data_IF_602971584803
#
_entry.id   IF_602971584803
#
_cell.length_a   1.000
_cell.length_b   1.000
_cell.length_c   1.000
_cell.angle_alpha   90.00
_cell.angle_beta   90.00
_cell.angle_gamma   90.00
#
_symmetry.space_group_name_H-M   'P 1'
#
loop_
_entity.id
_entity.type
_entity.pdbx_description
1 polymer ?
#
# COMPACT_ATOMS: atom_id res chain seq x y z
N UNK A 1 3.85 -15.86 -1.15
CA UNK A 1 2.21 -16.26 -1.19
C UNK A 1 2.03 -15.49 -0.63
N UNK A 2 0.88 -14.19 -0.78
CA UNK A 2 0.45 -13.33 -0.11
C UNK A 2 -0.30 -13.66 1.03
N UNK A 3 -0.89 -13.67 1.96
CA UNK A 3 -2.00 -13.63 3.18
C UNK A 3 -3.42 -13.21 2.78
N UNK A 4 -4.12 -14.43 2.61
CA UNK A 4 -5.48 -13.88 2.33
C UNK A 4 -6.09 -12.66 3.00
N UNK A 5 -6.14 -11.21 1.86
CA UNK A 5 -6.78 -10.14 2.30
C UNK A 5 -5.68 -8.71 2.72
N UNK A 6 -5.22 -9.01 2.82
CA UNK A 6 -3.68 -8.14 3.09
C UNK A 6 -3.05 -7.60 2.03
N UNK A 7 -3.18 -6.67 1.32
CA UNK A 7 -2.57 -6.06 0.26
C UNK A 7 -1.46 -5.07 0.42
N UNK A 8 -1.49 -5.24 1.88
CA UNK A 8 0.16 -4.55 2.48
C UNK A 8 1.30 -5.95 1.89
N UNK A 9 1.57 -7.27 1.47
CA UNK A 9 2.41 -7.76 1.03
C UNK A 9 2.64 -7.45 -0.21
N UNK A 10 1.82 -7.06 -1.04
CA UNK A 10 1.66 -6.62 -2.33
C UNK A 10 2.22 -5.27 -2.51
N UNK A 11 2.83 -4.40 -1.20
CA UNK A 11 2.67 -3.39 -1.33
C UNK A 11 3.53 -2.75 -2.17
N UNK A 12 4.38 -3.12 -2.75
CA UNK A 12 5.75 -2.78 -3.50
C UNK A 12 4.81 -2.64 -5.02
N UNK A 13 3.57 -3.22 -5.39
CA UNK A 13 3.12 -3.16 -6.94
C UNK A 13 1.77 -2.26 -6.77
N UNK A 14 1.49 -2.00 -5.60
CA UNK A 14 0.38 -0.99 -4.98
C UNK A 14 1.10 0.59 -4.91
N UNK A 15 2.22 0.37 -4.32
CA UNK A 15 2.86 1.38 -4.91
C UNK A 15 3.29 2.17 -6.09
N UNK A 16 3.58 1.39 -6.75
CA UNK A 16 3.66 1.66 -8.13
C UNK A 16 2.30 2.39 -9.01
N UNK A 17 1.60 1.22 -8.70
CA UNK A 17 -0.06 1.50 -9.40
C UNK A 17 -0.31 2.41 -8.58
N UNK A 18 -0.40 3.17 -7.61
CA UNK A 18 -0.35 4.42 -7.15
C UNK A 18 0.25 5.58 -7.85
N UNK A 19 1.67 5.56 -7.69
CA UNK A 19 2.05 6.29 -8.15
C UNK A 19 1.69 6.21 -9.79
N UNK A 20 1.56 5.92 -10.37
CA UNK A 20 1.23 5.63 -12.04
C UNK A 20 0.16 6.54 -11.84
N UNK A 21 -0.95 6.30 -11.09
CA UNK A 21 -1.97 6.80 -10.95
C UNK A 21 -1.65 8.10 -10.72
N UNK A 22 -1.06 8.79 -9.62
CA UNK A 22 -0.66 9.93 -9.42
C UNK A 22 -0.16 10.99 -10.94
N UNK A 23 0.68 9.98 -11.42
CA UNK A 23 1.09 11.00 -12.74
C UNK A 23 -0.09 11.06 -13.50
N UNK A 24 -0.82 9.76 -13.52
CA UNK A 24 -1.87 9.75 -15.35
C UNK A 24 -2.92 11.21 -14.57
N UNK A 25 -3.19 11.24 -12.96
CA UNK A 25 -4.02 12.45 -12.96
C UNK A 25 -3.71 14.07 -12.78
N UNK A 26 -2.21 13.85 -12.80
CA UNK A 26 -1.46 15.38 -12.81
C UNK A 26 -1.30 15.84 -14.59
N UNK A 27 -1.02 14.30 -15.14
CA UNK A 27 -1.03 15.23 -16.44
C UNK A 27 -3.11 15.16 -17.17
N UNK A 28 -3.82 14.45 -16.80
CA UNK A 28 -5.08 14.55 -17.16
C UNK A 28 -5.77 16.14 -16.61
N UNK A 29 -5.54 16.57 -15.59
CA UNK A 29 -5.64 17.84 -15.19
C UNK A 29 -5.56 19.12 -16.39
N UNK A 30 -4.45 18.91 -17.06
CA UNK A 30 -3.93 20.21 -17.70
C UNK A 30 -4.21 19.39 -19.10
N UNK A 31 -4.11 18.05 -19.41
CA UNK A 31 -4.78 17.70 -21.13
C UNK A 31 -5.99 17.51 -21.44
N UNK A 32 -6.97 16.91 -20.39
CA UNK A 32 -8.31 16.76 -20.65
C UNK A 32 -8.58 15.05 -21.01
N UNK A 33 -9.31 14.83 -21.87
CA UNK A 33 -9.55 13.50 -22.81
C UNK A 33 -8.35 13.44 -23.67
N UNK A 34 -8.16 11.46 -23.58
CA UNK A 34 -6.98 11.18 -24.45
C UNK A 34 -5.90 10.69 -23.37
N UNK A 35 -5.79 10.72 -22.28
CA UNK A 35 -5.35 9.98 -21.38
C UNK A 35 -4.22 8.96 -21.74
N UNK A 36 -5.34 8.01 -22.84
CA UNK A 36 -4.69 6.27 -23.39
C UNK A 36 -3.50 7.04 -24.34
N UNK A 37 -3.81 7.45 -25.07
CA UNK A 37 -2.57 7.87 -25.65
C UNK A 37 -1.01 8.88 -25.52
N UNK A 38 -1.07 8.56 -23.71
CA UNK A 38 0.01 9.39 -22.89
C UNK A 38 0.44 8.16 -22.14
N UNK A 39 -0.57 7.16 -22.01
CA UNK A 39 0.39 5.74 -22.18
C UNK A 39 1.57 5.75 -21.52
N UNK A 40 2.15 6.02 -23.06
CA UNK A 40 3.63 5.38 -23.41
C UNK A 40 4.76 6.51 -22.60
N UNK A 41 4.42 7.79 -22.63
CA UNK A 41 5.07 9.01 -22.12
C UNK A 41 5.00 8.99 -19.92
N UNK A 42 3.88 8.25 -19.92
CA UNK A 42 3.71 8.20 -18.12
C UNK A 42 4.52 7.20 -18.32
N UNK A 43 4.78 5.73 -18.77
CA UNK A 43 5.55 4.73 -18.64
C UNK A 43 6.85 5.23 -18.61
N UNK A 44 7.40 6.12 -19.72
CA UNK A 44 8.94 6.22 -20.06
C UNK A 44 9.17 7.40 -19.29
N UNK A 45 8.29 7.92 -17.99
CA UNK A 45 8.58 9.03 -17.33
C UNK A 45 8.67 8.65 -16.27
N UNK A 46 7.88 7.35 -15.42
CA UNK A 46 8.30 6.33 -14.02
C UNK A 46 9.53 5.77 -14.71
N UNK A 47 9.69 4.52 -15.73
CA UNK A 47 10.97 4.19 -15.69
C UNK A 47 12.56 4.85 -15.60
N UNK A 48 12.03 6.09 -16.05
CA UNK A 48 13.45 6.87 -16.26
C UNK A 48 13.71 8.20 -14.67
N UNK A 49 12.40 7.81 -13.90
CA UNK A 49 12.77 8.59 -12.62
C UNK A 49 13.27 8.00 -11.66
N UNK A 50 14.35 8.99 -10.95
CA UNK A 50 15.28 7.92 -10.11
C UNK A 50 14.62 7.68 -8.86
N UNK A 51 15.03 6.17 -8.40
CA UNK A 51 14.24 6.21 -7.02
C UNK A 51 15.45 6.13 -6.14
N UNK A 52 15.22 6.96 -4.71
CA UNK A 52 16.31 6.99 -4.04
C UNK A 52 16.86 5.39 -3.32
N UNK A 53 16.09 4.48 -3.07
CA UNK A 53 15.84 3.70 -2.42
C UNK A 53 16.78 2.33 -3.43
N UNK A 54 16.47 2.58 -4.77
CA UNK A 54 17.49 1.69 -6.05
C UNK A 54 18.78 2.35 -6.03
N UNK A 55 18.90 3.50 -5.67
CA UNK A 55 19.86 4.64 -6.19
C UNK A 55 19.78 4.72 -7.54
N UNK A 56 19.08 4.25 -8.29
CA UNK A 56 19.16 4.26 -10.03
C UNK A 56 17.62 4.59 -10.38
N UNK A 57 17.69 4.21 -11.61
CA UNK A 57 16.03 4.38 -12.37
C UNK A 57 15.76 2.91 -12.59
N UNK A 58 14.51 2.61 -12.38
CA UNK A 58 14.19 1.27 -13.22
C UNK A 58 14.66 0.57 -14.12
N UNK A 59 15.12 1.80 -15.29
CA UNK A 59 15.30 1.47 -16.49
C UNK A 59 16.83 1.20 -16.10
N UNK A 60 17.62 1.91 -15.84
CA UNK A 60 19.42 2.14 -15.68
C UNK A 60 19.35 0.46 -15.24
N UNK A 61 18.60 -0.16 -14.02
CA UNK A 61 18.77 -0.76 -13.04
C UNK A 61 18.74 -2.22 -14.13
N UNK A 62 17.53 -2.56 -14.94
CA UNK A 62 16.98 -3.42 -15.62
C UNK A 62 17.84 -3.72 -16.76
N UNK A 63 18.80 -2.40 -17.20
CA UNK A 63 19.42 -2.53 -18.50
C UNK A 63 20.54 -2.45 -18.37
N UNK A 64 21.18 -2.01 -17.11
CA UNK A 64 22.50 -1.41 -16.38
C UNK A 64 23.60 -0.28 -17.27
N UNK A 65 22.37 0.61 -18.21
CA UNK A 65 22.64 2.31 -18.46
C UNK A 65 21.84 2.97 -18.59
N UNK A 66 21.60 4.31 -18.62
CA UNK A 66 20.78 5.07 -18.52
C UNK A 66 20.05 5.57 -19.75
N UNK A 67 19.12 5.75 -19.51
CA UNK A 67 17.79 5.87 -21.15
C UNK A 67 17.90 6.86 -21.57
N UNK A 68 18.21 6.82 -23.25
CA UNK A 68 18.57 7.67 -24.16
C UNK A 68 17.38 8.80 -24.35
N UNK A 69 16.67 9.48 -24.09
CA UNK A 69 15.50 10.57 -24.14
C UNK A 69 16.44 11.69 -25.55
N UNK A 70 15.80 12.63 -26.36
CA UNK A 70 15.88 13.33 -27.12
C UNK A 70 16.31 14.60 -25.48
N UNK A 71 15.38 14.87 -24.71
CA UNK A 71 15.16 15.74 -23.24
C UNK A 71 16.22 15.28 -22.52
N UNK A 72 16.98 14.02 -22.22
CA UNK A 72 18.13 13.84 -21.70
C UNK A 72 19.40 13.03 -22.29
N UNK A 73 19.75 14.41 -22.50
CA UNK A 73 21.54 13.99 -22.85
C UNK A 73 22.29 14.36 -22.24
N UNK A 74 22.70 14.23 -21.46
CA UNK A 74 23.89 13.84 -20.20
C UNK A 74 25.20 12.80 -20.69
N UNK A 75 25.89 12.24 -21.39
CA UNK A 75 27.09 12.16 -20.91
C UNK A 75 27.57 13.80 -20.21
N UNK A 76 28.54 13.56 -19.04
CA UNK A 76 29.09 15.26 -18.94
C UNK A 76 29.78 15.39 -19.97
N UNK A 77 29.64 16.78 -20.14
CA UNK A 77 30.38 17.49 -21.31
C UNK A 77 29.39 18.75 -22.69
N UNK A 78 28.23 18.05 -23.04
CA UNK A 78 27.60 19.18 -23.59
C UNK A 78 26.03 19.49 -23.21
N UNK A 79 26.69 20.64 -22.86
CA UNK A 79 25.25 21.70 -22.52
C UNK A 79 24.93 22.91 -23.25
N UNK A 80 24.64 22.72 -24.66
CA UNK A 80 24.25 23.46 -25.71
C UNK A 80 23.21 23.91 -26.40
N UNK A 81 21.93 23.00 -26.10
CA UNK A 81 20.74 23.53 -26.61
C UNK A 81 19.88 24.42 -25.82
N UNK A 82 20.02 24.48 -24.26
CA UNK A 82 18.84 25.49 -24.01
C UNK A 82 20.00 26.46 -22.90
N UNK A 83 19.34 27.66 -23.42
CA UNK A 83 20.02 28.64 -22.56
C UNK A 83 20.45 28.61 -21.50
N UNK A 84 21.39 29.25 -20.81
CA UNK A 84 22.20 29.36 -19.46
C UNK A 84 21.52 29.38 -18.26
N UNK A 85 20.17 30.44 -18.34
CA UNK A 85 19.15 31.02 -17.49
C UNK A 85 18.04 30.05 -17.33
N UNK A 86 17.48 29.23 -18.74
CA UNK A 86 16.48 28.35 -18.50
C UNK A 86 17.05 27.44 -17.70
N UNK A 87 18.50 26.66 -17.61
CA UNK A 87 19.08 25.80 -16.72
C UNK A 87 19.02 25.69 -15.59
N UNK A 88 19.48 27.59 -15.58
CA UNK A 88 19.57 27.45 -13.41
C UNK A 88 18.33 27.71 -13.10
N UNK A 89 16.90 28.43 -13.47
CA UNK A 89 15.48 28.37 -13.30
C UNK A 89 15.08 27.37 -13.38
N UNK A 90 15.11 26.29 -13.75
CA UNK A 90 15.13 24.76 -14.03
C UNK A 90 15.28 23.97 -12.66
N UNK A 91 16.41 24.61 -12.66
CA UNK A 91 17.47 23.38 -11.41
C UNK A 91 17.49 24.15 -9.93
N UNK A 92 16.83 25.54 -9.96
CA UNK A 92 15.98 25.97 -8.87
C UNK A 92 14.69 25.82 -8.43
N UNK A 93 13.77 25.18 -9.71
CA UNK A 93 12.44 24.69 -9.73
C UNK A 93 12.64 23.26 -8.68
N UNK A 94 13.57 22.42 -9.31
CA UNK A 94 13.60 20.88 -9.64
C UNK A 94 13.88 21.03 -7.59
N UNK A 95 14.91 21.49 -6.66
CA UNK A 95 15.35 21.64 -5.86
C UNK A 95 14.19 21.83 -5.20
N UNK A 96 13.21 22.77 -4.99
CA UNK A 96 12.04 23.30 -4.47
C UNK A 96 11.18 21.79 -4.77
N UNK A 97 11.04 21.79 -5.70
CA UNK A 97 9.94 20.52 -6.13
C UNK A 97 10.65 18.99 -4.70
N UNK A 98 11.48 18.89 -5.59
CA UNK A 98 12.26 17.76 -4.30
C UNK A 98 11.93 18.02 -2.75
N UNK A 99 12.48 19.36 -2.00
CA UNK A 99 11.79 19.47 -1.16
C UNK A 99 10.64 19.60 -0.57
N UNK A 100 9.62 19.96 -1.19
CA UNK A 100 8.57 19.85 -1.04
C UNK A 100 8.45 18.27 -1.05
N UNK A 101 8.29 17.24 -2.20
CA UNK A 101 8.09 15.85 -2.07
C UNK A 101 8.27 15.63 -0.69
N UNK A 102 9.85 15.85 -0.13
CA UNK A 102 10.19 15.19 1.18
C UNK A 102 9.47 15.54 2.18
N UNK A 103 8.80 17.09 2.47
CA UNK A 103 7.68 17.32 3.32
C UNK A 103 6.57 17.03 3.31
N UNK A 104 5.99 16.47 2.14
CA UNK A 104 5.01 15.80 2.16
C UNK A 104 4.87 14.52 2.53
N UNK A 105 6.04 13.69 2.24
CA UNK A 105 6.71 12.43 2.23
C UNK A 105 6.73 12.30 4.58
N UNK A 106 7.09 13.29 5.00
CA UNK A 106 7.75 13.19 5.97
C UNK A 106 6.42 13.56 6.88
N UNK A 107 5.17 14.42 6.50
CA UNK A 107 4.37 14.78 6.90
C UNK A 107 3.78 13.39 7.01
N UNK A 108 3.42 12.60 5.65
CA UNK A 108 2.82 11.22 6.22
C UNK A 108 3.19 10.31 6.80
N UNK A 109 4.20 9.78 7.03
CA UNK A 109 5.01 9.26 7.79
C UNK A 109 4.82 9.69 9.40
N UNK A 110 4.87 11.29 9.76
CA UNK A 110 4.58 11.36 11.23
C UNK A 110 3.57 11.25 11.41
N UNK A 111 1.99 11.44 10.50
CA UNK A 111 0.62 11.11 10.69
C UNK A 111 0.36 9.64 10.78
N UNK A 112 1.19 9.05 10.12
CA UNK A 112 0.89 7.54 10.43
C UNK A 112 1.45 7.01 11.74
N UNK A 113 2.77 7.58 12.15
CA UNK A 113 3.51 6.86 13.16
C UNK A 113 3.00 7.12 14.37
N UNK A 114 1.92 9.10 14.62
CA UNK A 114 1.54 8.82 15.57
C UNK A 114 0.16 7.97 15.88
N UNK A 115 -0.41 7.52 14.84
CA UNK A 115 -1.83 6.85 14.92
C UNK A 115 -1.57 5.36 15.21
N UNK A 116 0.29 4.87 14.62
CA UNK A 116 -0.04 3.47 14.61
C UNK A 116 0.29 3.16 16.45
N UNK A 117 -0.40 2.13 17.48
CA UNK A 117 -0.40 1.74 18.18
C UNK A 117 -0.04 0.04 18.04
N UNK A 118 1.33 -0.05 18.77
CA UNK A 118 1.65 -1.44 18.50
C UNK A 118 0.80 -2.32 19.31
N UNK A 119 -0.04 -3.38 18.40
CA UNK A 119 -0.65 -4.27 19.29
C UNK A 119 0.03 -5.44 19.26
N UNK A 120 -0.05 -6.03 20.19
CA UNK A 120 1.25 -7.66 20.69
C UNK A 120 0.12 -8.17 21.44
N UNK A 121 -0.41 -9.82 20.72
CA UNK A 121 -0.95 -10.29 21.58
C UNK A 121 -0.05 -11.77 21.82
N UNK A 122 -0.57 -12.49 22.89
CA UNK A 122 0.46 -13.73 23.78
C UNK A 122 -0.91 -14.68 23.43
N UNK A 123 0.05 -15.73 23.09
CA UNK A 123 -0.10 -17.46 22.53
C UNK A 123 -1.33 -17.58 24.32
N UNK A 124 -3.00 -18.14 23.53
CA UNK A 124 -3.87 -18.39 24.46
C UNK A 124 -4.60 -16.81 24.64
N UNK A 125 -3.94 -15.36 24.31
CA UNK A 125 -5.18 -14.73 24.27
C UNK A 125 -6.35 -14.93 23.62
N UNK A 126 -7.48 -14.37 23.79
CA UNK A 126 -8.42 -14.45 23.13
C UNK A 126 -8.73 -13.22 22.48
N UNK A 127 -8.98 -13.41 21.13
CA UNK A 127 -8.75 -12.33 20.16
C UNK A 127 -10.16 -12.16 19.47
N UNK A 128 -10.69 -10.86 19.17
CA UNK A 128 -11.70 -10.75 17.62
C UNK A 128 -11.13 -10.49 16.47
N UNK A 129 -11.87 -11.30 15.40
CA UNK A 129 -11.14 -11.11 13.97
C UNK A 129 -12.30 -9.96 13.19
N UNK A 130 -11.50 -9.14 12.72
CA UNK A 130 -12.67 -8.02 11.96
C UNK A 130 -12.95 -8.68 10.38
N UNK A 131 -14.36 -8.47 10.24
CA UNK A 131 -15.25 -8.98 9.27
C UNK A 131 -15.47 -7.72 8.55
N UNK A 132 -15.00 -7.37 7.01
CA UNK A 132 -15.53 -6.43 6.20
C UNK A 132 -16.39 -6.97 5.14
N UNK A 133 -17.50 -6.14 5.27
CA UNK A 133 -18.65 -6.60 4.33
C UNK A 133 -18.92 -6.80 2.75
N UNK A 134 -17.31 -6.32 2.28
CA UNK A 134 -17.31 -5.64 0.85
C UNK A 134 -15.65 -6.74 0.68
N UNK A 135 -15.44 -8.02 0.68
CA UNK A 135 -14.86 -8.84 0.52
C UNK A 135 -14.96 -10.64 1.07
N UNK A 136 -15.13 -11.52 0.14
CA UNK A 136 -15.98 -12.53 0.21
C UNK A 136 -15.19 -13.79 1.41
N UNK A 137 -14.71 -13.40 2.75
CA UNK A 137 -14.09 -14.51 3.56
C UNK A 137 -15.09 -14.76 4.44
N UNK A 138 -16.09 -14.12 4.47
CA UNK A 138 -16.65 -13.86 5.80
C UNK A 138 -18.09 -13.09 5.79
N UNK A 139 -19.27 -13.52 5.10
CA UNK A 139 -20.14 -12.57 5.42
C UNK A 139 -21.30 -13.03 6.25
N UNK A 140 -21.76 -12.18 7.11
CA UNK A 140 -23.00 -12.26 8.06
C UNK A 140 -24.03 -12.52 7.01
N UNK A 141 -24.76 -13.12 6.51
CA UNK A 141 -25.67 -13.60 6.08
C UNK A 141 -26.90 -12.69 6.06
N UNK A 142 -27.04 -11.87 7.04
CA UNK A 142 -27.83 -10.71 7.21
C UNK A 142 -27.07 -9.47 6.55
N UNK A 143 -27.76 -9.37 5.56
CA UNK A 143 -27.29 -7.36 5.17
C UNK A 143 -28.27 -6.53 5.74
N UNK A 144 -27.39 -5.61 6.49
CA UNK A 144 -27.82 -4.81 7.57
C UNK A 144 -26.77 -3.67 7.78
N UNK A 145 -27.16 -2.30 7.79
CA UNK A 145 -26.04 -1.32 8.46
C UNK A 145 -26.63 -1.65 10.00
N UNK A 146 -26.47 -2.75 10.73
CA UNK A 146 -26.26 -3.00 12.05
C UNK A 146 -25.55 -4.07 12.23
N UNK A 147 -24.79 -4.73 11.11
CA UNK A 147 -24.12 -5.77 11.20
C UNK A 147 -22.73 -6.05 12.23
N UNK A 148 -22.29 -6.57 13.11
CA UNK A 148 -21.39 -6.92 13.93
C UNK A 148 -19.89 -6.41 12.68
N UNK A 149 -19.20 -6.10 13.52
CA UNK A 149 -17.94 -5.81 12.28
C UNK A 149 -17.07 -6.93 12.98
N UNK A 150 -17.02 -7.44 14.05
CA UNK A 150 -16.14 -8.29 14.16
C UNK A 150 -16.41 -10.06 14.81
N UNK A 151 -16.21 -10.72 14.92
CA UNK A 151 -16.28 -12.27 15.05
C UNK A 151 -15.50 -13.10 16.22
N UNK A 152 -16.16 -14.22 16.87
CA UNK A 152 -15.14 -14.95 17.76
C UNK A 152 -15.22 -13.70 19.24
N UNK A 153 -14.73 -14.36 20.28
CA UNK A 153 -13.61 -14.72 20.60
C UNK A 153 -12.42 -15.92 20.04
N UNK A 154 -11.87 -15.73 19.36
CA UNK A 154 -11.00 -16.60 18.92
C UNK A 154 -9.52 -16.57 19.50
N UNK A 155 -8.95 -17.59 20.19
CA UNK A 155 -7.82 -18.53 21.22
C UNK A 155 -6.51 -17.77 19.73
N UNK A 156 -5.05 -17.23 19.98
CA UNK A 156 -4.00 -17.06 19.39
C UNK A 156 -3.21 -18.10 19.67
N UNK A 157 -2.59 -19.05 18.68
CA UNK A 157 -2.55 -20.16 18.51
C UNK A 157 -0.77 -19.80 18.75
N UNK A 158 -0.54 -19.25 17.62
CA UNK A 158 1.11 -18.75 17.65
C UNK A 158 1.60 -17.86 17.06
N UNK A 159 2.23 -17.27 17.41
CA UNK A 159 2.73 -15.57 16.77
C UNK A 159 3.70 -15.71 15.71
N UNK A 160 3.25 -16.44 14.16
CA UNK A 160 4.44 -16.52 13.27
C UNK A 160 5.44 -15.31 12.58
N UNK A 161 4.86 -14.30 12.93
CA UNK A 161 5.52 -13.01 12.98
C UNK A 161 5.26 -11.62 13.58
N UNK A 162 6.20 -10.41 13.67
CA UNK A 162 6.16 -9.91 14.27
C UNK A 162 4.64 -9.03 14.64
N UNK A 163 3.47 -9.11 13.43
CA UNK A 163 2.38 -8.50 13.06
C UNK A 163 1.61 -9.41 12.36
N UNK A 164 1.88 -11.05 12.69
CA UNK A 164 0.70 -11.51 12.09
C UNK A 164 0.55 -13.13 12.90
N UNK A 165 -0.96 -13.68 13.44
CA UNK A 165 -0.92 -14.39 14.17
C UNK A 165 -1.93 -15.70 13.68
N UNK A 166 -1.59 -16.74 14.10
CA UNK A 166 -2.28 -17.90 13.91
C UNK A 166 -3.49 -18.16 14.96
N UNK A 167 -4.87 -18.26 14.48
CA UNK A 167 -5.77 -18.67 15.70
C UNK A 167 -6.62 -19.54 15.43
N UNK A 168 -7.02 -19.95 16.22
CA UNK A 168 -7.49 -21.03 16.42
C UNK A 168 -9.40 -21.27 15.72
N UNK A 169 -9.42 -21.66 14.50
CA UNK A 169 -10.55 -20.85 13.56
C UNK A 169 -11.67 -22.57 13.67
N UNK A 170 -13.19 -22.30 14.39
CA UNK A 170 -13.76 -23.60 14.35
C UNK A 170 -14.29 -23.92 13.16
N UNK A 171 -14.75 -25.37 12.78
CA UNK A 171 -14.40 -26.06 11.23
C UNK A 171 -14.99 -25.78 10.27
N UNK A 172 -16.91 -24.79 10.79
CA UNK A 172 -17.29 -23.93 9.74
C UNK A 172 -16.15 -22.40 9.18
N UNK A 173 -15.32 -22.08 10.03
CA UNK A 173 -14.71 -21.29 8.91
C UNK A 173 -13.14 -22.01 8.52
N UNK A 174 -13.33 -23.12 8.23
CA UNK A 174 -11.99 -24.00 7.48
C UNK A 174 -11.58 -23.92 6.26
N UNK A 175 -12.69 -22.97 5.19
CA UNK A 175 -12.45 -22.09 4.25
C UNK A 175 -11.22 -21.26 3.90
N UNK A 176 -10.99 -21.12 5.35
CA UNK A 176 -10.40 -19.44 5.81
C UNK A 176 -8.79 -20.29 6.26
N UNK A 177 -7.96 -19.31 5.59
CA UNK A 177 -6.64 -19.43 6.16
C UNK A 177 -6.46 -18.81 7.75
N UNK A 178 -6.32 -19.17 8.13
CA UNK A 178 -5.87 -19.38 9.97
C UNK A 178 -5.49 -17.94 10.51
N UNK A 179 -3.92 -17.74 9.28
CA UNK A 179 -2.79 -16.66 9.80
C UNK A 179 -3.54 -15.28 9.35
N UNK A 180 -4.03 -14.42 10.34
CA UNK A 180 -3.90 -12.86 10.28
C UNK A 180 -3.34 -12.10 10.70
N UNK A 181 -3.28 -11.02 9.71
CA UNK A 181 -2.33 -9.56 10.44
C UNK A 181 -3.14 -9.00 11.51
N UNK A 182 -2.42 -8.33 12.35
CA UNK A 182 -2.61 -7.71 13.65
C UNK A 182 -3.58 -6.73 13.52
N UNK A 183 -3.49 -6.06 12.34
CA UNK A 183 -4.80 -4.88 12.20
C UNK A 183 -6.43 -5.61 11.82
N UNK A 184 -5.95 -6.73 11.78
CA UNK A 184 -7.41 -7.25 11.91
C UNK A 184 -8.16 -8.14 12.99
N UNK A 185 -7.57 -7.53 13.59
CA UNK A 185 -7.40 -8.90 15.48
C UNK A 185 -7.83 -7.27 16.06
N UNK A 186 -8.56 -7.57 17.22
CA UNK A 186 -8.77 -6.57 18.41
C UNK A 186 -8.96 -7.68 19.53
N UNK A 187 -8.40 -7.33 20.94
CA UNK A 187 -8.20 -7.67 22.41
C UNK A 187 -9.85 -7.95 22.53
N UNK A 188 -9.72 -9.11 23.14
CA UNK A 188 -11.53 -9.40 23.71
C UNK A 188 -10.93 -9.41 25.52
N UNK A 189 -11.67 -8.62 25.93
CA UNK A 189 -11.61 -8.75 27.19
C UNK A 189 -12.54 -9.14 27.68
N UNK A 190 -13.56 -9.87 27.31
CA UNK A 190 -14.94 -10.58 28.00
C UNK A 190 -14.23 -12.11 28.53
N UNK A 191 -14.80 -12.63 29.10
CA UNK A 191 -15.07 -13.71 30.05
C UNK A 191 -15.72 -14.52 29.38
N UNK A 192 -16.64 -13.73 29.19
CA UNK A 192 -18.15 -14.40 28.82
C UNK A 192 -18.17 -14.53 26.82
N UNK A 193 -18.66 -15.14 26.68
CA UNK A 193 -18.23 -15.36 25.37
C UNK A 193 -19.60 -14.63 25.06
N UNK A 194 -19.70 -12.81 24.60
CA UNK A 194 -20.01 -12.63 23.57
C UNK A 194 -20.33 -13.00 22.02
N UNK A 195 -20.29 -14.13 21.99
CA UNK A 195 -20.72 -14.57 20.86
C UNK A 195 -21.49 -14.09 20.06
N UNK A 196 -21.32 -13.32 19.28
CA UNK A 196 -22.48 -12.85 18.08
C UNK A 196 -22.62 -14.34 17.49
N UNK A 197 -23.45 -15.13 17.52
CA UNK A 197 -23.72 -16.38 16.63
C UNK A 197 -22.73 -16.63 15.11
N UNK A 198 -22.19 -17.76 14.98
CA UNK A 198 -21.84 -17.67 13.89
C UNK A 198 -22.92 -18.09 12.62
N UNK A 199 -24.29 -18.23 13.32
CA UNK A 199 -25.37 -18.77 12.37
C UNK A 199 -25.75 -17.77 11.24
N UNK A 200 -25.26 -17.80 10.66
CA UNK A 200 -25.29 -17.18 9.13
C UNK A 200 -24.01 -16.99 8.59
N UNK A 201 -23.01 -17.16 9.14
CA UNK A 201 -21.89 -17.35 7.92
C UNK A 201 -21.83 -17.92 7.35
N UNK A 202 -22.13 -17.27 5.49
CA UNK A 202 -21.79 -17.65 4.21
C UNK A 202 -20.71 -17.35 3.73
N UNK A 203 -19.95 -18.51 3.18
CA UNK A 203 -18.62 -18.50 2.61
C UNK A 203 -18.41 -18.17 1.26
#
# INVERSE_FOLDING_TARGET
MSTAYHPEPDGQSERTIQTLKDMLRAYAIDVGKGWVNHLPLVEFSYNNNYYATIKAAPFEALYGRKCRSPVCWTKVGEAQILGPKLIQETTKKIVQIKQRMQSARDRQKSYADLKCKPMKFQVGDKVMLKVLPWKGVVRFGKRGKLNPRYVGPFKVLERVGDVAYMLDLPEELSRVHNMFYVSNLKKCHADKPLAVPLDGLHF
#
